data_IF_924858729890
#
_entry.id   IF_924858729890
#
_cell.length_a   1.000
_cell.length_b   1.000
_cell.length_c   1.000
_cell.angle_alpha   90.00
_cell.angle_beta   90.00
_cell.angle_gamma   90.00
#
_symmetry.space_group_name_H-M   'P 1'
#
loop_
_entity.id
_entity.type
_entity.pdbx_description
1 polymer ?
#
# COMPACT_ATOMS: atom_id res chain seq x y z
N UNK A 1 -6.62 4.20 9.12
CA UNK A 1 -8.41 4.27 9.25
C UNK A 1 -8.23 5.78 9.92
N UNK A 2 -8.07 5.91 11.24
CA UNK A 2 -7.64 7.24 11.84
C UNK A 2 -7.51 8.55 11.15
N UNK A 3 -6.09 8.75 10.46
CA UNK A 3 -5.85 9.83 9.63
C UNK A 3 -6.85 9.61 8.40
N UNK A 4 -7.69 9.02 7.87
CA UNK A 4 -8.05 9.00 6.52
C UNK A 4 -9.45 9.80 6.79
N UNK A 5 -9.83 9.46 8.12
CA UNK A 5 -10.95 10.12 8.62
C UNK A 5 -10.92 11.89 9.50
N UNK A 6 -9.92 11.63 9.78
CA UNK A 6 -9.84 13.15 10.38
C UNK A 6 -9.08 14.04 8.80
N UNK A 7 -8.97 13.44 7.79
CA UNK A 7 -8.91 14.04 6.71
C UNK A 7 -9.87 14.70 5.90
N UNK A 8 -10.81 13.55 5.93
CA UNK A 8 -12.56 13.96 5.97
C UNK A 8 -13.20 14.98 6.60
N UNK A 9 -12.94 15.00 7.47
CA UNK A 9 -13.70 15.68 9.07
C UNK A 9 -12.28 17.14 8.93
N UNK A 10 -12.13 17.45 8.53
CA UNK A 10 -10.94 18.97 8.49
C UNK A 10 -11.36 19.54 6.99
N UNK A 11 -11.54 19.05 6.71
CA UNK A 11 -11.65 19.50 4.76
C UNK A 11 -10.84 19.50 4.21
N UNK A 12 -9.41 18.72 4.42
CA UNK A 12 -8.31 18.28 3.51
C UNK A 12 -8.09 17.40 2.61
N UNK A 13 -9.69 16.48 2.50
CA UNK A 13 -10.25 15.78 1.21
C UNK A 13 -12.11 15.92 1.18
N UNK A 14 -12.37 15.76 0.42
CA UNK A 14 -14.26 15.63 -0.15
C UNK A 14 -14.73 14.54 0.50
N UNK A 15 -13.94 13.44 0.43
CA UNK A 15 -14.11 12.09 1.06
C UNK A 15 -12.90 11.28 1.23
N UNK A 16 -13.50 10.17 1.98
CA UNK A 16 -12.18 9.05 2.27
C UNK A 16 -13.22 7.66 2.01
N UNK A 17 -11.84 6.79 1.59
CA UNK A 17 -12.76 5.41 1.60
C UNK A 17 -11.70 4.53 2.79
N UNK A 18 -13.18 3.46 3.23
CA UNK A 18 -12.30 2.52 3.86
C UNK A 18 -12.81 1.25 3.44
N UNK A 19 -11.68 0.14 3.09
CA UNK A 19 -11.98 -0.58 2.46
C UNK A 19 -10.89 -2.06 3.18
N UNK A 20 -11.90 -3.14 3.57
CA UNK A 20 -11.67 -4.45 3.77
C UNK A 20 -9.89 -4.36 3.16
N UNK A 21 -8.86 -5.21 4.30
CA UNK A 21 -7.88 -5.61 3.53
C UNK A 21 -7.75 -6.27 3.11
N UNK A 22 -6.97 -6.59 1.72
CA UNK A 22 -6.69 -7.71 1.14
C UNK A 22 -5.99 -8.96 2.18
N UNK A 23 -6.32 -10.13 1.80
CA UNK A 23 -5.77 -11.36 2.96
C UNK A 23 -4.26 -11.62 2.16
N UNK A 24 -3.33 -12.19 3.17
CA UNK A 24 -2.38 -12.51 1.97
C UNK A 24 -2.55 -13.69 1.24
N UNK A 25 -3.22 -14.97 1.34
CA UNK A 25 -3.92 -15.42 0.83
C UNK A 25 -4.37 -15.50 -0.71
N UNK A 26 -5.04 -14.04 -0.39
CA UNK A 26 -5.72 -13.72 -2.02
C UNK A 26 -4.85 -13.01 -2.99
N UNK A 27 -3.77 -12.46 -2.19
CA UNK A 27 -2.30 -12.17 -3.11
C UNK A 27 -1.57 -13.07 -3.55
N UNK A 28 -1.44 -14.30 -2.72
CA UNK A 28 -0.68 -15.75 -3.74
C UNK A 28 -1.12 -15.92 -4.39
N UNK A 29 -2.98 -16.33 -4.19
CA UNK A 29 -3.55 -16.56 -5.55
C UNK A 29 -3.74 -16.06 -6.69
N UNK A 30 -3.82 -15.15 -6.57
CA UNK A 30 -3.99 -13.55 -7.74
C UNK A 30 -2.10 -14.15 -8.57
N UNK A 31 -1.22 -14.07 -7.85
CA UNK A 31 0.48 -14.08 -8.15
C UNK A 31 0.60 -15.68 -8.71
N UNK A 32 -0.07 -16.56 -8.14
CA UNK A 32 -0.10 -18.37 -9.05
C UNK A 32 -1.00 -18.14 -10.17
N UNK A 33 -1.59 -17.50 -10.84
CA UNK A 33 -2.72 -17.51 -11.81
C UNK A 33 -1.66 -16.58 -12.86
N UNK A 34 -0.61 -15.79 -12.20
CA UNK A 34 0.23 -14.77 -13.54
C UNK A 34 -0.40 -13.27 -13.44
N UNK A 35 -1.58 -12.98 -12.50
CA UNK A 35 -1.93 -12.18 -12.66
C UNK A 35 -1.21 -10.66 -11.92
N UNK A 36 -2.19 -9.47 -12.09
CA UNK A 36 -1.33 -8.58 -11.34
C UNK A 36 -2.64 -7.66 -10.43
N UNK A 37 -2.01 -7.63 -9.24
CA UNK A 37 -3.08 -6.64 -8.26
C UNK A 37 -3.60 -5.27 -8.70
N UNK A 38 -4.57 -5.02 -8.90
CA UNK A 38 -4.63 -3.59 -8.79
C UNK A 38 -4.37 -2.09 -8.08
N UNK A 39 -3.69 -1.33 -8.67
CA UNK A 39 -2.70 0.02 -8.56
C UNK A 39 -3.25 0.19 -6.83
N UNK A 40 -2.13 0.00 -6.04
CA UNK A 40 -2.70 0.66 -4.39
C UNK A 40 -3.80 0.02 -3.38
N UNK A 41 -3.69 -1.71 -4.10
CA UNK A 41 -4.86 -2.30 -3.19
C UNK A 41 -4.56 -3.24 -2.01
N UNK A 42 -2.97 -3.29 -2.02
CA UNK A 42 -2.33 -3.48 -0.73
C UNK A 42 -0.69 -2.69 -0.56
N UNK A 43 -1.04 -2.77 0.90
CA UNK A 43 0.35 -2.19 1.21
C UNK A 43 1.23 -3.11 2.36
N UNK A 44 2.01 -3.60 2.04
CA UNK A 44 3.08 -4.64 2.86
C UNK A 44 3.83 -3.35 3.81
N UNK A 45 3.45 -3.56 4.90
CA UNK A 45 3.99 -2.85 6.33
C UNK A 45 5.24 -3.90 7.54
N UNK A 46 6.33 -3.63 7.48
CA UNK A 46 7.14 -2.41 6.91
C UNK A 46 7.04 -2.71 5.20
N UNK A 47 7.45 -1.51 4.72
CA UNK A 47 7.86 -1.60 3.04
C UNK A 47 9.62 -2.09 3.33
N UNK A 48 9.29 -3.13 2.48
CA UNK A 48 10.82 -4.11 2.49
C UNK A 48 11.22 -2.76 1.95
N UNK A 49 12.87 -2.35 2.83
CA UNK A 49 13.98 -1.38 2.62
C UNK A 49 15.00 -2.14 1.40
N UNK A 50 14.59 -3.08 0.68
CA UNK A 50 15.80 -3.79 -0.48
C UNK A 50 15.90 -2.71 -1.40
N UNK A 51 15.21 -1.61 -1.54
CA UNK A 51 15.52 -0.82 -2.58
C UNK A 51 17.00 0.25 -2.41
N UNK A 52 17.15 0.20 -0.88
CA UNK A 52 18.48 0.48 -0.20
C UNK A 52 19.50 -0.20 -0.77
N UNK A 53 19.63 -1.67 -0.61
CA UNK A 53 20.44 -2.32 -0.56
C UNK A 53 20.99 -2.33 -1.80
N UNK A 54 20.13 -2.42 -2.62
CA UNK A 54 20.29 -2.59 -4.12
C UNK A 54 20.66 -1.73 -4.76
N UNK A 55 20.23 -0.08 -4.33
CA UNK A 55 20.71 1.33 -5.04
C UNK A 55 21.40 2.19 -4.08
N UNK A 56 22.49 1.96 -3.57
CA UNK A 56 23.27 2.73 -2.83
C UNK A 56 23.37 4.32 -3.08
N UNK A 57 22.62 4.89 -1.88
CA UNK A 57 22.69 5.74 -2.06
C UNK A 57 24.29 6.46 -1.73
N UNK A 58 24.96 6.79 -3.40
CA UNK A 58 26.21 7.40 -3.50
C UNK A 58 25.72 8.64 -3.41
N UNK A 59 26.26 9.76 -2.13
CA UNK A 59 26.65 10.84 -1.48
C UNK A 59 26.97 11.62 -2.25
N UNK A 60 26.72 12.85 -2.48
CA UNK A 60 26.84 14.01 -3.25
C UNK A 60 28.17 14.90 -2.33
#
# INVERSE_FOLDING_TARGET
EKRAVEAALSGECDASFILNPTKIEQVRDIANKGLIMPRKSTYFYPKVITGLVMNKLSRA
#
